data_IF_462867752811
#
_entry.id   IF_462867752811
#
_cell.length_a   1.000
_cell.length_b   1.000
_cell.length_c   1.000
_cell.angle_alpha   90.00
_cell.angle_beta   90.00
_cell.angle_gamma   90.00
#
_symmetry.space_group_name_H-M   'P 1'
#
loop_
_entity.id
_entity.type
_entity.pdbx_description
1 polymer ?
#
# COMPACT_ATOMS: atom_id res chain seq x y z
N UNK A 1 12.77 13.45 -32.77
CA UNK A 1 13.15 13.95 -31.09
C UNK A 1 12.36 15.09 -30.75
N UNK A 2 12.05 16.21 -31.93
CA UNK A 2 11.56 17.46 -31.91
C UNK A 2 9.90 17.02 -31.71
N UNK A 3 9.17 16.21 -32.51
CA UNK A 3 7.97 15.90 -32.35
C UNK A 3 7.48 15.41 -31.65
N UNK A 4 8.60 14.16 -30.73
CA UNK A 4 7.79 13.47 -29.32
C UNK A 4 7.76 14.65 -27.96
N UNK A 5 8.56 15.41 -28.13
CA UNK A 5 8.66 16.56 -27.22
C UNK A 5 7.74 17.26 -27.22
N UNK A 6 6.80 18.11 -28.18
CA UNK A 6 5.32 18.52 -28.50
C UNK A 6 4.92 17.93 -27.95
N UNK A 7 4.61 16.53 -28.36
CA UNK A 7 3.46 15.73 -27.66
C UNK A 7 3.61 15.76 -26.21
N UNK A 8 4.00 15.80 -25.90
CA UNK A 8 4.67 15.14 -24.38
C UNK A 8 4.12 16.81 -23.08
N UNK A 9 4.59 17.89 -24.14
CA UNK A 9 3.76 19.74 -23.41
C UNK A 9 2.65 19.72 -23.93
N UNK A 10 1.60 18.63 -25.17
CA UNK A 10 0.15 19.00 -24.97
C UNK A 10 -0.33 18.31 -24.05
N UNK A 11 0.15 17.24 -24.15
CA UNK A 11 -0.85 16.05 -23.27
C UNK A 11 -0.36 16.25 -21.86
N UNK A 12 0.94 17.16 -21.20
CA UNK A 12 0.84 17.69 -20.06
C UNK A 12 -0.15 18.83 -19.65
N UNK A 13 -0.39 19.67 -20.62
CA UNK A 13 -1.71 20.75 -20.64
C UNK A 13 -2.96 20.36 -20.38
N UNK A 14 -3.18 19.19 -21.05
CA UNK A 14 -4.58 18.45 -21.05
C UNK A 14 -4.81 17.63 -20.12
N UNK A 15 -3.92 17.55 -19.13
CA UNK A 15 -4.02 17.19 -17.94
C UNK A 15 -3.93 18.02 -16.53
N UNK A 16 -4.11 19.59 -16.82
CA UNK A 16 -4.18 20.46 -15.60
C UNK A 16 -5.51 21.39 -15.97
N UNK A 17 -6.73 21.14 -16.60
CA UNK A 17 -7.55 21.78 -16.78
C UNK A 17 -9.09 20.66 -17.02
N UNK A 18 -9.35 20.55 -16.09
CA UNK A 18 -10.68 21.08 -15.14
C UNK A 18 -10.56 20.83 -13.45
N UNK A 19 -10.29 21.96 -12.81
CA UNK A 19 -10.64 21.83 -11.82
C UNK A 19 -12.18 22.95 -11.92
N UNK A 20 -12.90 22.24 -11.54
CA UNK A 20 -14.07 22.87 -11.36
C UNK A 20 -14.39 23.63 -9.86
N UNK A 21 -15.37 24.87 -9.72
CA UNK A 21 -15.42 25.48 -8.61
C UNK A 21 -16.00 24.55 -8.04
N UNK A 22 -16.09 23.77 -6.67
CA UNK A 22 -16.79 23.36 -6.58
C UNK A 22 -17.85 23.72 -5.24
N UNK A 23 -19.11 23.36 -4.99
CA UNK A 23 -20.05 24.98 -4.85
C UNK A 23 -19.67 24.78 -3.45
N UNK A 24 -20.07 25.79 -2.47
CA UNK A 24 -20.08 25.97 -1.16
C UNK A 24 -20.77 24.70 -0.58
N UNK A 25 -21.69 24.61 -0.55
CA UNK A 25 -22.74 22.80 -0.34
C UNK A 25 -21.66 21.75 -0.36
N UNK A 26 -20.70 21.55 -1.08
CA UNK A 26 -19.94 20.39 -1.52
C UNK A 26 -19.02 20.35 -0.42
N UNK A 27 -18.40 21.61 -0.41
CA UNK A 27 -17.37 21.96 0.29
C UNK A 27 -17.55 21.95 2.01
N UNK A 28 -18.88 22.44 2.03
CA UNK A 28 -19.31 22.41 3.69
C UNK A 28 -19.56 21.25 4.05
N UNK A 29 -20.35 20.15 3.30
CA UNK A 29 -19.65 18.59 3.39
C UNK A 29 -18.53 18.03 3.44
N UNK A 30 -17.50 18.31 2.91
CA UNK A 30 -16.73 18.14 3.11
C UNK A 30 -15.81 17.77 4.40
N UNK A 31 -16.26 18.99 4.80
CA UNK A 31 -15.12 20.13 6.18
C UNK A 31 -16.40 19.34 7.18
N UNK A 32 -17.73 18.98 7.21
CA UNK A 32 -18.37 17.92 8.12
C UNK A 32 -17.91 16.51 8.61
N UNK A 33 -17.83 16.09 6.67
CA UNK A 33 -17.51 14.39 6.72
C UNK A 33 -15.53 14.55 7.78
N UNK A 34 -14.97 15.95 7.48
CA UNK A 34 -13.97 15.72 7.72
C UNK A 34 -12.94 15.62 9.40
N UNK A 35 -14.46 16.45 9.70
CA UNK A 35 -14.28 16.84 11.26
C UNK A 35 -15.27 16.03 12.48
N UNK A 36 -14.52 15.91 13.54
CA UNK A 36 -15.73 15.37 14.67
C UNK A 36 -16.27 16.55 15.71
N UNK A 37 -17.90 16.19 16.03
CA UNK A 37 -18.28 17.37 16.78
C UNK A 37 -17.48 17.39 18.02
N UNK A 38 -17.68 18.24 18.82
CA UNK A 38 -17.16 18.76 19.90
C UNK A 38 -18.50 19.20 21.02
N UNK A 39 -19.41 18.37 21.14
CA UNK A 39 -20.29 18.78 21.64
C UNK A 39 -20.37 18.52 23.04
N UNK A 40 -21.07 19.25 24.04
CA UNK A 40 -20.75 18.60 25.41
C UNK A 40 -21.07 17.55 25.80
N UNK A 41 -22.24 16.94 25.51
CA UNK A 41 -22.58 15.74 25.11
C UNK A 41 -21.79 14.37 25.33
N UNK A 42 -20.60 14.46 24.63
CA UNK A 42 -20.01 13.81 23.99
C UNK A 42 -20.10 12.71 23.08
N UNK A 43 -20.85 13.30 22.48
CA UNK A 43 -21.25 12.32 21.44
C UNK A 43 -20.66 11.28 20.21
N UNK A 44 -19.46 11.58 20.73
CA UNK A 44 -18.34 11.29 19.87
C UNK A 44 -18.63 11.13 18.28
N UNK A 45 -19.67 11.71 17.65
CA UNK A 45 -19.96 11.08 15.67
C UNK A 45 -19.03 12.43 14.96
N UNK A 46 -19.30 12.03 13.71
CA UNK A 46 -18.76 12.93 12.84
C UNK A 46 -19.56 14.30 12.87
N UNK A 47 -19.13 15.44 12.51
CA UNK A 47 -19.78 16.39 12.16
C UNK A 47 -21.17 16.07 11.76
N UNK A 48 -21.06 15.62 10.47
CA UNK A 48 -22.27 15.53 9.18
C UNK A 48 -23.48 14.72 10.21
N UNK A 49 -22.93 13.90 10.71
CA UNK A 49 -23.93 13.25 11.47
C UNK A 49 -24.59 13.44 13.25
N UNK A 50 -23.96 14.53 13.54
CA UNK A 50 -24.16 15.57 14.41
C UNK A 50 -25.23 17.01 14.05
N UNK A 51 -26.62 16.61 14.85
CA UNK A 51 -27.51 17.68 14.79
C UNK A 51 -27.81 18.88 16.44
N UNK A 52 -26.66 18.59 17.26
CA UNK A 52 -26.68 19.37 18.50
C UNK A 52 -26.87 21.16 17.93
N UNK A 53 -26.79 21.92 19.13
CA UNK A 53 -26.83 23.28 18.81
C UNK A 53 -25.29 23.71 18.37
N UNK A 54 -24.36 23.45 19.31
CA UNK A 54 -23.22 23.29 18.73
C UNK A 54 -22.64 23.33 17.52
N UNK A 55 -23.21 21.82 16.51
CA UNK A 55 -22.96 21.61 15.56
C UNK A 55 -23.03 22.63 14.37
N UNK A 56 -24.85 23.12 15.03
CA UNK A 56 -25.27 24.23 14.13
C UNK A 56 -24.34 25.46 14.31
N UNK A 57 -24.14 25.77 15.32
CA UNK A 57 -23.09 26.86 15.27
C UNK A 57 -21.73 26.77 14.57
N UNK A 58 -21.35 25.81 14.92
CA UNK A 58 -19.83 25.28 13.95
C UNK A 58 -20.12 25.42 12.28
N UNK A 59 -21.00 24.93 11.92
CA UNK A 59 -21.31 25.02 10.33
C UNK A 59 -21.53 26.16 10.23
N UNK A 60 -22.23 27.01 10.76
CA UNK A 60 -22.89 28.30 10.04
C UNK A 60 -21.36 29.17 10.30
N UNK A 61 -20.44 28.86 11.07
CA UNK A 61 -19.35 29.81 11.16
C UNK A 61 -18.09 28.95 9.88
N UNK A 62 -18.05 27.52 9.40
CA UNK A 62 -17.87 27.57 8.63
C UNK A 62 -18.13 27.73 7.35
N UNK A 63 -19.24 27.87 7.33
CA UNK A 63 -19.84 28.63 5.70
C UNK A 63 -19.59 29.83 5.59
N UNK A 64 -19.35 31.08 6.94
CA UNK A 64 -18.71 32.01 6.76
C UNK A 64 -16.98 32.34 6.10
N UNK A 65 -16.57 31.08 7.22
CA UNK A 65 -15.19 31.08 6.03
C UNK A 65 -15.22 30.34 5.04
N UNK A 66 -15.76 29.44 4.42
CA UNK A 66 -15.81 28.63 2.86
C UNK A 66 -16.40 30.75 2.35
N UNK A 67 -17.44 31.50 2.47
CA UNK A 67 -17.87 32.33 2.15
C UNK A 67 -16.83 33.78 1.96
N UNK A 68 -15.66 33.22 3.08
CA UNK A 68 -14.45 34.53 3.07
C UNK A 68 -13.84 34.20 1.56
N UNK A 69 -13.26 32.86 0.70
CA UNK A 69 -12.47 32.39 0.02
C UNK A 69 -11.54 31.43 0.87
N UNK A 70 -11.76 31.04 1.81
CA UNK A 70 -10.99 30.02 2.28
C UNK A 70 -11.16 28.71 2.00
N UNK A 71 -10.26 27.89 1.47
CA UNK A 71 -10.72 26.17 1.26
C UNK A 71 -10.72 25.22 1.91
N UNK A 72 -11.01 24.39 1.87
CA UNK A 72 -11.36 23.18 3.05
C UNK A 72 -10.15 23.01 3.83
N UNK A 73 -9.19 22.64 3.00
CA UNK A 73 -7.75 22.23 3.39
C UNK A 73 -7.58 23.76 4.60
N UNK A 74 -7.42 24.69 4.45
CA UNK A 74 -7.06 25.64 5.39
C UNK A 74 -7.97 26.02 6.32
N UNK A 75 -9.19 25.23 6.79
CA UNK A 75 -10.16 25.38 7.41
C UNK A 75 -9.99 24.54 8.37
N UNK A 76 -9.56 23.41 7.94
CA UNK A 76 -9.14 21.85 8.42
C UNK A 76 -7.92 21.90 9.30
N UNK A 77 -6.95 22.53 8.55
CA UNK A 77 -5.45 22.54 9.17
C UNK A 77 -5.60 23.77 10.42
N UNK A 78 -6.36 24.78 10.04
CA UNK A 78 -7.27 25.90 11.56
C UNK A 78 -7.13 25.15 12.43
N UNK A 79 -8.23 24.14 12.31
CA UNK A 79 -9.03 23.63 13.71
C UNK A 79 -8.19 22.42 14.05
N UNK A 80 -7.28 21.94 13.07
CA UNK A 80 -6.09 20.89 13.74
C UNK A 80 -5.59 21.60 15.04
N UNK A 81 -4.81 22.58 14.37
CA UNK A 81 -4.29 23.93 14.95
C UNK A 81 -4.75 24.12 16.10
N UNK A 82 -6.15 24.42 16.43
CA UNK A 82 -6.86 24.84 17.47
C UNK A 82 -6.98 23.83 18.75
N UNK A 83 -7.36 22.18 18.39
CA UNK A 83 -8.07 21.38 18.77
C UNK A 83 -7.09 19.80 18.39
N UNK A 84 -5.89 20.16 18.15
CA UNK A 84 -5.30 18.96 17.64
C UNK A 84 -5.84 17.79 16.68
N UNK A 85 -5.00 16.96 16.58
CA UNK A 85 -5.57 15.81 15.99
C UNK A 85 -6.87 14.80 15.90
N UNK A 86 -7.07 14.75 17.38
CA UNK A 86 -8.31 14.42 18.01
C UNK A 86 -9.47 15.24 17.40
N UNK A 87 -9.69 15.95 16.51
CA UNK A 87 -10.95 16.93 15.82
C UNK A 87 -11.13 16.36 14.62
N UNK A 88 -9.98 15.63 14.03
CA UNK A 88 -10.67 14.83 12.86
C UNK A 88 -10.97 13.77 12.72
N UNK A 89 -11.72 13.27 11.71
CA UNK A 89 -12.99 12.79 11.60
C UNK A 89 -12.05 10.96 11.45
N UNK A 90 -11.06 11.22 10.62
CA UNK A 90 -9.76 10.42 9.68
C UNK A 90 -8.42 10.83 10.83
N UNK A 91 -7.43 10.01 10.92
CA UNK A 91 -5.99 9.85 10.96
C UNK A 91 -5.63 11.02 9.71
N UNK A 92 -4.19 11.44 10.09
CA UNK A 92 -3.31 12.48 8.93
C UNK A 92 -3.19 11.45 8.27
N UNK A 93 -2.70 12.34 6.99
CA UNK A 93 -2.10 11.38 5.86
C UNK A 93 -0.94 11.05 6.00
N UNK A 94 -0.41 11.91 6.97
CA UNK A 94 1.13 12.21 7.08
C UNK A 94 2.06 12.27 8.31
N UNK A 95 3.20 11.71 8.68
CA UNK A 95 3.89 10.59 9.87
C UNK A 95 3.66 9.67 10.15
N UNK A 96 3.43 9.24 11.26
CA UNK A 96 3.36 7.86 11.95
C UNK A 96 2.35 7.01 11.41
N UNK A 97 1.46 7.81 10.72
CA UNK A 97 0.03 7.12 10.25
C UNK A 97 0.73 6.79 8.63
N UNK A 98 1.31 7.48 8.21
CA UNK A 98 1.89 6.84 6.55
C UNK A 98 2.47 5.44 6.72
N UNK A 99 3.85 5.42 8.14
CA UNK A 99 4.44 4.49 8.17
C UNK A 99 3.80 3.28 8.31
N UNK A 100 2.67 3.28 9.47
CA UNK A 100 1.72 2.21 9.07
C UNK A 100 1.18 1.75 7.92
N UNK A 101 1.25 2.23 6.91
CA UNK A 101 0.74 1.88 5.74
C UNK A 101 2.06 1.08 4.99
N UNK A 102 3.31 2.06 5.05
CA UNK A 102 4.36 1.54 4.24
C UNK A 102 4.90 0.57 4.24
N UNK A 103 5.19 0.53 5.63
CA UNK A 103 6.21 -0.26 6.01
C UNK A 103 5.66 -1.79 6.10
N UNK A 104 4.46 -2.68 5.94
CA UNK A 104 4.30 -4.05 5.36
C UNK A 104 5.05 -4.03 3.97
N UNK A 105 4.49 -3.46 3.15
CA UNK A 105 5.42 -3.48 1.77
C UNK A 105 6.85 -3.09 2.19
N UNK A 106 7.39 -2.33 2.76
CA UNK A 106 9.27 -2.08 3.17
C UNK A 106 9.53 -3.23 3.28
N UNK A 107 8.66 -3.48 4.96
CA UNK A 107 9.67 -5.22 5.52
C UNK A 107 8.84 -6.11 4.41
N UNK A 108 8.19 -6.54 3.39
CA UNK A 108 8.47 -7.48 2.33
C UNK A 108 9.57 -7.40 1.34
N UNK A 109 9.54 -6.20 0.80
CA UNK A 109 10.74 -5.29 -0.08
C UNK A 109 11.97 -6.27 0.68
N UNK A 110 12.14 -5.72 1.74
CA UNK A 110 13.98 -5.68 2.41
C UNK A 110 13.91 -7.12 2.87
N UNK A 111 13.20 -8.09 3.03
CA UNK A 111 12.87 -9.65 3.51
C UNK A 111 13.52 -10.20 2.43
N UNK A 112 11.91 -10.10 1.36
CA UNK A 112 12.81 -11.01 0.30
C UNK A 112 13.82 -11.23 -0.39
N UNK A 113 14.16 -9.42 -0.37
CA UNK A 113 15.78 -9.19 -1.35
C UNK A 113 16.52 -9.91 -0.36
N UNK A 114 16.63 -9.74 0.86
CA UNK A 114 17.78 -10.43 2.06
C UNK A 114 18.22 -11.92 2.20
N UNK A 115 16.85 -12.22 1.57
CA UNK A 115 16.87 -13.68 1.55
C UNK A 115 17.45 -14.29 0.32
N UNK A 116 16.97 -13.86 -0.46
CA UNK A 116 17.09 -14.28 -2.36
C UNK A 116 19.06 -13.88 -2.26
N UNK A 117 19.36 -12.56 -1.46
CA UNK A 117 20.92 -12.34 -1.65
C UNK A 117 21.45 -13.38 -0.63
N UNK A 118 21.11 -14.03 0.20
CA UNK A 118 21.75 -15.02 1.14
C UNK A 118 21.54 -16.31 0.08
N UNK A 119 20.95 -16.81 -0.46
CA UNK A 119 20.61 -17.69 -1.06
C UNK A 119 21.82 -17.80 -2.22
N UNK A 120 21.70 -16.91 -3.33
CA UNK A 120 22.45 -16.54 -4.29
C UNK A 120 23.97 -16.51 -3.50
N UNK A 121 24.88 -16.12 -2.41
CA UNK A 121 25.73 -15.84 -1.96
C UNK A 121 26.00 -17.70 -1.69
N UNK A 122 24.98 -18.45 -0.98
CA UNK A 122 25.38 -19.68 -0.91
C UNK A 122 25.47 -20.37 -2.48
N UNK A 123 24.28 -20.17 -3.09
CA UNK A 123 24.53 -21.39 -4.78
C UNK A 123 25.81 -20.64 -5.19
N UNK A 124 26.21 -19.82 -4.94
CA UNK A 124 27.71 -18.74 -5.83
C UNK A 124 29.01 -19.43 -4.97
N UNK A 125 29.01 -19.92 -4.01
CA UNK A 125 29.63 -20.71 -3.08
C UNK A 125 30.50 -21.77 -3.31
N UNK A 126 28.69 -22.61 -3.96
CA UNK A 126 29.18 -23.95 -4.11
C UNK A 126 29.66 -24.04 -5.45
N UNK A 127 29.35 -23.18 -6.54
CA UNK A 127 29.90 -23.04 -7.88
C UNK A 127 31.08 -22.41 -7.92
N UNK A 128 31.68 -21.98 -6.98
CA UNK A 128 33.17 -21.36 -7.15
C UNK A 128 34.02 -23.02 -6.86
N UNK A 129 33.73 -23.97 -6.68
CA UNK A 129 34.79 -25.49 -6.30
C UNK A 129 34.39 -26.31 -7.30
N UNK A 130 34.23 -26.04 -8.89
CA UNK A 130 33.83 -26.79 -9.74
C UNK A 130 34.82 -26.64 -10.79
N UNK A 131 36.01 -26.70 -11.48
CA UNK A 131 36.49 -26.52 -12.56
C UNK A 131 35.83 -27.39 -13.36
N UNK A 132 35.60 -26.49 -14.69
CA UNK A 132 34.38 -26.74 -15.92
C UNK A 132 35.75 -27.82 -16.43
N UNK A 133 35.01 -29.26 -16.51
CA UNK A 133 35.34 -30.83 -17.35
C UNK A 133 34.11 -30.69 -17.71
N UNK A 134 34.28 -30.30 -19.35
CA UNK A 134 32.50 -30.73 -19.80
C UNK A 134 32.43 -32.01 -19.63
N UNK A 135 31.12 -32.86 -19.70
CA UNK A 135 30.72 -34.13 -20.20
C UNK A 135 29.61 -34.18 -19.79
N UNK A 136 29.03 -34.39 -20.39
CA UNK A 136 27.54 -35.09 -20.41
C UNK A 136 26.54 -35.22 -19.09
N UNK A 137 25.25 -35.18 -19.67
CA UNK A 137 24.14 -35.34 -18.64
C UNK A 137 24.35 -36.43 -17.46
N UNK A 138 24.77 -36.43 -16.06
CA UNK A 138 24.45 -37.45 -15.35
C UNK A 138 22.99 -37.95 -15.76
N UNK A 139 22.14 -38.15 -16.49
CA UNK A 139 21.24 -39.75 -16.00
C UNK A 139 21.15 -39.91 -15.04
N UNK A 140 20.28 -40.05 -14.31
CA UNK A 140 20.31 -40.61 -12.53
C UNK A 140 19.54 -42.12 -12.42
N UNK A 141 20.39 -42.77 -13.19
CA UNK A 141 20.43 -44.44 -12.95
C UNK A 141 21.94 -44.62 -13.03
N UNK A 142 21.72 -45.56 -11.83
CA UNK A 142 21.51 -46.06 -10.65
C UNK A 142 22.68 -46.43 -9.67
N UNK A 143 22.41 -46.68 -8.27
CA UNK A 143 22.52 -47.64 -7.42
C UNK A 143 21.42 -48.71 -7.09
N UNK A 144 20.07 -47.74 -6.90
CA UNK A 144 18.78 -48.17 -5.82
C UNK A 144 18.40 -49.36 -6.92
N UNK A 145 17.86 -49.36 -8.41
CA UNK A 145 17.10 -49.89 -9.17
C UNK A 145 17.69 -51.35 -9.19
N UNK A 146 18.92 -51.91 -9.28
CA UNK A 146 19.48 -52.70 -9.43
C UNK A 146 19.19 -53.74 -8.88
N UNK A 147 19.14 -53.51 -7.46
CA UNK A 147 18.86 -53.98 -5.68
C UNK A 147 17.85 -54.49 -5.61
N UNK A 148 16.64 -53.43 -6.38
CA UNK A 148 14.67 -53.33 -6.25
C UNK A 148 14.76 -54.56 -7.73
N UNK A 149 15.34 -54.49 -9.04
CA UNK A 149 15.36 -55.19 -9.87
C UNK A 149 15.29 -57.03 -9.30
N UNK A 150 16.67 -57.02 -8.73
CA UNK A 150 16.99 -58.46 -8.30
C UNK A 150 15.81 -58.76 -7.03
N UNK A 151 15.65 -58.28 -6.07
CA UNK A 151 14.47 -58.63 -5.84
C UNK A 151 13.14 -58.69 -6.31
N UNK A 152 12.12 -58.10 -7.30
CA UNK A 152 11.26 -58.44 -8.14
C UNK A 152 11.45 -59.97 -8.41
N UNK A 153 12.72 -59.83 -9.79
CA UNK A 153 12.92 -61.38 -10.02
C UNK A 153 12.85 -62.57 -9.03
N UNK A 154 13.21 -62.26 -7.86
CA UNK A 154 13.64 -63.44 -6.81
C UNK A 154 11.78 -63.82 -5.91
N UNK A 155 11.11 -62.80 -5.88
CA UNK A 155 9.70 -62.88 -5.56
C UNK A 155 8.74 -63.61 -6.82
N UNK A 156 9.24 -63.53 -8.16
CA UNK A 156 8.42 -63.83 -9.83
C UNK A 156 8.76 -65.54 -9.72
N UNK A 157 10.10 -66.11 -9.42
CA UNK A 157 10.25 -67.06 -9.43
C UNK A 157 9.65 -67.90 -8.34
N UNK A 158 9.62 -67.38 -7.22
CA UNK A 158 8.83 -67.76 -5.92
C UNK A 158 7.47 -68.04 -6.00
N UNK A 159 6.59 -67.46 -7.28
CA UNK A 159 4.88 -67.44 -7.10
C UNK A 159 4.85 -68.54 -8.39
N UNK A 160 5.94 -68.44 -9.31
CA UNK A 160 5.60 -69.65 -10.57
C UNK A 160 6.02 -71.16 -10.12
N UNK A 161 5.64 -71.58 -8.62
CA UNK A 161 5.47 -72.91 -8.25
C UNK A 161 4.44 -73.30 -7.60
#
# INVERSE_FOLDING_TARGET
MRRLFSTWIVLAVLFLGVAAPAGAASMLADLENALMCKCKDKCGKVLINCTCDTSNKTRADFQKLLDSGLTVQQIVQQQVALHGETILSAPTKIGFNLTAWVTPFAAILVGGYGVRRILNAWIRGKKAGTPASGEKSPDPQEPISSNYSRRLQEELDKLEI
#
